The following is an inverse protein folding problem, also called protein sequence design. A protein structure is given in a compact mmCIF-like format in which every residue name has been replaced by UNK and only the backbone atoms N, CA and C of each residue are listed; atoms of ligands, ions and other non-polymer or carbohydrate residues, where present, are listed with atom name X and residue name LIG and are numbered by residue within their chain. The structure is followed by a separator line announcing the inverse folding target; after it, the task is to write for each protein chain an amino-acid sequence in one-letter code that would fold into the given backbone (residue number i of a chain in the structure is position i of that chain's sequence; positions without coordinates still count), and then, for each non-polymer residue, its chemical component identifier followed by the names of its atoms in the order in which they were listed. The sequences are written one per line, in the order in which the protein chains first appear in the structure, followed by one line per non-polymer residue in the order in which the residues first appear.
data_IF_390344331357
#
_entry.id   IF_390344331357
#
_cell.length_a   1.000
_cell.length_b   1.000
_cell.length_c   1.000
_cell.angle_alpha   90.00
_cell.angle_beta   90.00
_cell.angle_gamma   90.00
#
_symmetry.space_group_name_H-M   'P 1'
#
loop_
_entity.id
_entity.type
_entity.pdbx_description
1 polymer ?
#
# COMPACT_ATOMS: atom_id res chain seq x y z
N UNK A 1 16.04 -8.37 2.57
CA UNK A 1 15.14 -6.92 2.96
C UNK A 1 15.09 -5.92 1.85
N UNK A 2 13.92 -5.33 1.43
CA UNK A 2 13.03 -4.63 0.47
C UNK A 2 14.20 -3.82 0.52
N UNK A 3 14.24 -2.83 -0.65
CA UNK A 3 14.89 -1.46 -1.10
C UNK A 3 14.19 -0.95 -1.78
N UNK A 4 14.07 0.82 -1.41
CA UNK A 4 13.41 1.77 -2.82
C UNK A 4 14.45 1.47 -4.14
N UNK A 5 14.06 1.78 -5.24
CA UNK A 5 14.20 1.79 -6.19
C UNK A 5 13.34 2.49 -6.85
N UNK A 6 13.71 3.20 -7.94
CA UNK A 6 13.03 4.19 -8.88
C UNK A 6 12.86 3.09 -10.27
N UNK A 7 12.11 3.52 -10.98
CA UNK A 7 11.43 2.66 -12.23
C UNK A 7 12.60 2.24 -12.94
N UNK A 8 13.44 2.89 -13.14
CA UNK A 8 15.06 1.96 -13.63
C UNK A 8 15.64 0.91 -12.86
N UNK A 9 15.58 1.10 -11.81
CA UNK A 9 16.27 -0.34 -11.09
C UNK A 9 16.67 0.31 -10.16
N UNK A 10 17.64 2.05 -10.24
CA UNK A 10 18.70 2.10 -9.11
C UNK A 10 18.07 2.68 -7.71
N UNK A 11 18.84 2.36 -7.09
CA UNK A 11 18.63 2.50 -5.60
C UNK A 11 17.92 3.61 -5.19
N UNK A 12 17.41 3.55 -4.01
CA UNK A 12 16.87 5.18 -3.92
C UNK A 12 17.21 5.50 -1.90
N UNK A 13 17.88 6.16 -1.53
CA UNK A 13 18.46 6.31 -0.60
C UNK A 13 17.54 6.67 0.64
N UNK A 14 16.19 6.10 0.76
CA UNK A 14 15.20 6.14 1.73
C UNK A 14 15.19 5.15 2.72
N UNK A 15 15.24 5.53 3.70
CA UNK A 15 14.99 4.40 5.01
C UNK A 15 13.42 3.51 4.54
N UNK A 16 13.43 1.96 4.62
CA UNK A 16 12.16 1.10 4.46
C UNK A 16 11.85 1.48 6.10
N UNK A 17 10.53 1.42 6.08
CA UNK A 17 10.11 1.51 8.01
C UNK A 17 8.47 0.63 7.21
N UNK A 18 7.24 1.03 7.03
CA UNK A 18 6.09 0.70 6.58
C UNK A 18 5.36 1.34 5.43
N UNK A 19 4.11 0.45 5.23
CA UNK A 19 3.05 1.10 3.92
C UNK A 19 1.81 1.38 5.01
N UNK A 20 1.68 2.85 4.74
CA UNK A 20 0.51 3.27 5.28
C UNK A 20 -0.98 3.06 4.39
N UNK A 21 -1.89 2.40 4.57
CA UNK A 21 -2.57 1.70 3.60
C UNK A 21 -4.46 2.28 3.75
N UNK A 22 -5.18 2.79 2.59
CA UNK A 22 -6.60 3.25 3.02
C UNK A 22 -7.66 2.41 2.05
N UNK A 23 -8.51 1.83 3.27
CA UNK A 23 -9.30 1.08 2.66
C UNK A 23 -10.41 1.74 1.93
N UNK A 24 -11.80 0.75 1.22
CA UNK A 24 -12.84 1.99 1.02
C UNK A 24 -12.68 3.17 0.21
N UNK A 25 -11.43 3.28 -0.63
CA UNK A 25 -11.04 4.51 -1.10
C UNK A 25 -11.63 4.82 -2.35
N UNK A 26 -12.23 4.05 -3.23
CA UNK A 26 -12.97 3.64 -4.37
C UNK A 26 -14.70 3.41 -4.05
N UNK A 27 -15.68 4.30 -4.76
CA UNK A 27 -17.24 4.03 -4.63
C UNK A 27 -17.51 2.61 -5.28
N UNK A 28 -16.75 2.13 -6.71
CA UNK A 28 -16.90 1.02 -7.30
C UNK A 28 -16.85 -0.17 -6.36
N UNK A 29 -15.29 -0.21 -5.33
CA UNK A 29 -14.80 -0.94 -4.66
C UNK A 29 -15.84 -1.20 -3.53
N UNK A 30 -16.25 -0.67 -3.11
CA UNK A 30 -17.07 -0.02 -1.80
C UNK A 30 -18.22 -1.37 -2.14
N UNK A 31 -18.76 -0.81 -3.41
CA UNK A 31 -20.13 -1.30 -4.10
C UNK A 31 -20.29 -3.26 -4.05
N UNK A 32 -19.11 -3.30 -4.74
CA UNK A 32 -18.30 -4.58 -5.17
C UNK A 32 -18.64 -5.39 -3.65
N UNK A 33 -17.84 -5.01 -2.78
CA UNK A 33 -17.88 -5.08 -1.27
C UNK A 33 -19.22 -5.50 0.12
N UNK A 34 -20.02 -4.89 -0.84
CA UNK A 34 -21.30 -4.53 0.16
C UNK A 34 -21.18 -3.85 1.13
N UNK A 35 -20.50 -2.61 0.84
CA UNK A 35 -19.67 -2.20 2.45
C UNK A 35 -20.14 -0.59 2.78
N UNK A 36 -20.40 -0.13 3.52
CA UNK A 36 -20.81 1.38 3.54
C UNK A 36 -19.73 2.52 3.12
N UNK A 37 -20.05 3.75 2.82
CA UNK A 37 -19.37 4.29 2.62
C UNK A 37 -18.93 5.07 3.65
N UNK A 38 -17.64 5.11 4.61
CA UNK A 38 -17.10 5.34 5.63
C UNK A 38 -17.12 7.04 5.55
N UNK A 39 -17.41 7.95 6.64
CA UNK A 39 -16.97 9.69 7.01
C UNK A 39 -15.88 9.54 7.05
N UNK A 40 -14.95 8.85 7.70
CA UNK A 40 -13.45 8.99 7.85
C UNK A 40 -12.92 8.03 6.81
N UNK A 41 -11.45 8.23 6.52
CA UNK A 41 -10.48 7.08 5.60
C UNK A 41 -10.11 6.02 6.70
N UNK A 42 -10.47 4.75 6.14
CA UNK A 42 -10.47 3.32 6.70
C UNK A 42 -8.61 3.23 6.83
N UNK A 43 -7.66 3.39 7.75
CA UNK A 43 -6.35 3.03 8.07
C UNK A 43 -6.25 1.81 8.05
N UNK A 44 -4.95 1.22 7.70
CA UNK A 44 -4.18 0.43 8.35
C UNK A 44 -3.05 0.33 7.65
N UNK A 45 -2.03 -0.62 8.08
CA UNK A 45 -0.55 -0.66 8.10
C UNK A 45 -0.05 -1.76 7.48
N UNK A 46 0.86 -1.95 6.60
CA UNK A 46 1.58 -3.70 6.15
C UNK A 46 3.03 -2.77 6.80
N UNK A 47 4.09 -3.80 7.98
CA UNK A 47 5.05 -3.95 7.44
C UNK A 47 6.08 -4.08 6.79
N UNK A 48 7.58 -3.46 7.32
CA UNK A 48 8.60 -3.89 6.44
C UNK A 48 8.84 -4.94 5.68
N UNK A 49 8.39 -6.35 6.32
CA UNK A 49 8.40 -7.59 6.00
C UNK A 49 7.52 -7.94 5.13
N UNK A 50 6.17 -7.15 4.31
CA UNK A 50 5.60 -7.41 3.50
C UNK A 50 6.05 -6.95 2.20
N UNK A 51 7.04 -5.53 2.55
CA UNK A 51 7.59 -5.47 1.18
C UNK A 51 8.65 -6.07 -0.15
N UNK A 52 8.35 -6.22 -0.83
CA UNK A 52 8.87 -6.87 -2.05
C UNK A 52 9.21 -6.65 -3.28
N UNK A 53 10.12 -6.99 -4.24
CA UNK A 53 10.22 -6.14 -5.47
C UNK A 53 8.74 -6.62 -6.50
N UNK A 54 8.14 -6.06 -6.75
CA UNK A 54 6.94 -6.78 -7.62
C UNK A 54 7.62 -7.28 -9.09
N UNK A 55 8.81 -6.39 -9.53
CA UNK A 55 9.51 -7.39 -11.22
C UNK A 55 9.91 -8.70 -11.05
N UNK A 56 10.12 -9.20 -9.32
CA UNK A 56 10.41 -10.76 -9.46
C UNK A 56 9.17 -11.61 -8.71
N UNK A 57 9.77 -13.14 -9.11
CA UNK A 57 8.38 -13.82 -9.11
C UNK A 57 7.52 -13.48 -7.48
N UNK A 58 6.44 -13.10 -6.94
CA UNK A 58 5.62 -13.49 -6.19
C UNK A 58 5.09 -14.67 -4.99
N UNK A 59 5.79 -14.75 -4.05
CA UNK A 59 5.49 -15.98 -3.40
C UNK A 59 3.82 -15.74 -2.82
N UNK A 60 3.39 -16.37 -2.86
CA UNK A 60 1.84 -16.28 -2.58
C UNK A 60 1.05 -17.38 -1.46
N UNK A 61 0.73 -17.26 0.26
CA UNK A 61 0.64 -18.35 0.91
C UNK A 61 -0.20 -19.12 0.28
N UNK A 62 -0.20 -20.64 0.70
CA UNK A 62 -1.09 -21.54 0.16
C UNK A 62 -2.28 -21.78 1.23
N UNK A 63 -1.56 -21.53 2.19
CA UNK A 63 -2.21 -22.28 3.54
C UNK A 63 -3.80 -21.25 4.32
N UNK A 64 -3.79 -20.33 3.74
CA UNK A 64 -4.73 -19.17 4.56
C UNK A 64 -5.92 -18.98 3.25
N UNK A 65 -6.26 -20.03 2.38
CA UNK A 65 -7.67 -19.80 1.42
C UNK A 65 -7.12 -19.13 0.28
N UNK A 66 -8.04 -18.19 -0.30
CA UNK A 66 -7.89 -17.47 -1.11
C UNK A 66 -7.24 -15.90 -1.52
N UNK A 67 -6.02 -15.30 -2.30
CA UNK A 67 -4.84 -14.15 -2.56
C UNK A 67 -5.60 -13.88 -3.17
N UNK A 68 -6.58 -12.27 -3.13
CA UNK A 68 -6.71 -11.44 -3.95
C UNK A 68 -5.78 -10.32 -4.24
N UNK A 69 -5.90 -10.22 -5.71
CA UNK A 69 -4.96 -8.87 -5.73
C UNK A 69 -5.54 -7.49 -5.70
N UNK A 70 -5.01 -6.72 -5.11
CA UNK A 70 -5.92 -4.76 -5.40
C UNK A 70 -4.59 -4.32 -5.88
N UNK A 71 -4.80 -4.21 -7.06
CA UNK A 71 -3.85 -2.63 -7.78
C UNK A 71 -4.01 -1.48 -6.84
N UNK A 72 -2.85 -0.62 -6.62
CA UNK A 72 -2.85 0.87 -6.02
C UNK A 72 -2.24 1.38 -6.46
N UNK A 73 -2.58 2.82 -6.37
CA UNK A 73 -1.14 3.67 -6.25
C UNK A 73 -0.42 3.61 -5.15
N UNK A 74 1.11 3.58 -5.17
CA UNK A 74 1.86 3.64 -4.19
C UNK A 74 2.13 5.23 -4.17
N UNK A 75 2.23 5.44 -2.94
CA UNK A 75 3.24 7.11 -3.08
C UNK A 75 4.59 7.01 -1.89
N UNK A 76 5.49 7.45 -2.33
CA UNK A 76 6.41 7.20 -1.73
C UNK A 76 6.88 8.73 -0.67
N UNK A 77 7.19 8.41 0.14
CA UNK A 77 7.21 10.20 1.24
C UNK A 77 8.95 10.31 1.79
N UNK A 78 9.05 11.48 1.04
CA UNK A 78 10.76 11.88 1.40
C UNK A 78 10.92 12.54 2.45
N UNK A 79 10.08 13.53 3.00
CA UNK A 79 10.48 14.08 4.12
C UNK A 79 8.86 13.60 5.44
N UNK A 80 9.51 13.71 6.69
CA UNK A 80 9.01 12.94 7.85
C UNK A 80 7.65 14.00 7.92
N UNK A 81 6.40 13.68 8.18
CA UNK A 81 4.95 14.17 8.48
C UNK A 81 4.53 13.76 9.55
N UNK A 82 3.94 14.83 10.62
CA UNK A 82 3.03 14.47 11.43
C UNK A 82 2.03 16.20 11.68
N UNK A 83 1.17 15.81 11.92
CA UNK A 83 -0.08 16.67 12.02
C UNK A 83 0.35 17.84 10.56
N UNK A 84 0.51 17.16 9.38
CA UNK A 84 1.11 18.50 8.53
C UNK A 84 -0.27 18.86 7.90
N UNK A 85 0.50 19.62 7.13
CA UNK A 85 -0.64 20.43 6.60
C UNK A 85 -0.59 19.67 4.87
N UNK A 86 -2.04 19.93 3.98
CA UNK A 86 -1.96 19.27 3.03
C UNK A 86 -0.87 20.18 1.71
N UNK A 87 -0.62 21.37 1.97
CA UNK A 87 0.37 21.78 1.53
C UNK A 87 2.02 21.50 1.65
N UNK A 88 2.22 21.13 2.83
CA UNK A 88 3.11 20.26 3.59
C UNK A 88 3.51 18.49 2.96
N UNK A 89 2.16 17.99 2.61
CA UNK A 89 2.11 16.85 2.26
C UNK A 89 2.36 17.00 0.86
N UNK A 90 1.72 18.01 -0.04
CA UNK A 90 2.44 17.75 -1.38
C UNK A 90 3.96 18.02 -1.48
N UNK A 91 4.52 18.80 -0.66
CA UNK A 91 5.94 18.90 -0.87
C UNK A 91 7.04 18.56 -0.52
N UNK A 92 6.16 17.29 0.55
CA UNK A 92 6.83 15.31 1.45
C UNK A 92 6.82 14.66 0.01
N UNK A 93 5.61 14.46 -0.90
CA UNK A 93 6.02 13.68 -1.89
C UNK A 93 7.31 13.47 -2.87
N UNK A 94 7.66 12.47 -2.71
CA UNK A 94 9.59 11.65 -3.38
C UNK A 94 8.90 11.13 -4.76
N UNK A 95 7.69 10.18 -4.77
CA UNK A 95 7.62 9.85 -6.19
C UNK A 95 6.32 8.94 -6.09
N UNK A 96 5.91 8.29 -7.04
CA UNK A 96 4.82 7.69 -7.24
C UNK A 96 5.19 6.11 -7.61
N UNK A 97 4.37 5.20 -7.87
CA UNK A 97 4.53 3.88 -8.01
C UNK A 97 3.53 3.00 -8.32
N UNK A 98 3.22 1.49 -8.59
CA UNK A 98 2.03 0.92 -8.14
C UNK A 98 2.68 -0.43 -7.39
N UNK A 99 1.69 -0.70 -6.32
CA UNK A 99 1.68 -1.59 -5.66
C UNK A 99 0.66 -2.85 -5.79
N UNK A 100 1.02 -4.38 -5.50
CA UNK A 100 -0.38 -5.07 -5.22
C UNK A 100 -0.57 -5.09 -3.75
N UNK A 101 -1.85 -4.37 -3.55
CA UNK A 101 -2.42 -4.58 -1.76
C UNK A 101 -2.81 -6.50 -2.33
N UNK A 102 -2.01 -7.12 -1.63
CA UNK A 102 -2.60 -8.80 -1.50
C UNK A 102 -2.76 -8.87 0.01
N UNK A 103 -4.25 -9.47 -0.05
CA UNK A 103 -5.23 -9.55 0.72
C UNK A 103 -5.73 -11.16 0.74
N UNK A 104 -5.25 -11.79 2.04
CA UNK A 104 -6.14 -12.92 2.45
C UNK A 104 -7.59 -12.62 2.83
N UNK A 105 -8.56 -12.56 0.99
CA UNK A 105 -9.67 -12.56 1.26
C UNK A 105 -10.59 -13.30 2.23
N UNK A 106 -10.19 -14.62 2.61
CA UNK A 106 -10.78 -15.25 3.39
C UNK A 106 -10.95 -15.41 4.67
N UNK A 107 -9.71 -14.61 5.46
CA UNK A 107 -9.54 -14.31 6.15
C UNK A 107 -9.90 -13.00 6.68
N UNK A 108 -10.00 -11.83 5.81
CA UNK A 108 -10.39 -10.98 6.14
C UNK A 108 -11.78 -10.96 6.11
N UNK A 109 -12.53 -11.46 5.70
CA UNK A 109 -14.01 -11.38 5.83
C UNK A 109 -14.60 -12.74 6.95
N UNK A 110 -13.88 -13.07 8.07
CA UNK A 110 -13.91 -13.69 9.12
C UNK A 110 -14.42 -12.65 10.16
#
# INVERSE_FOLDING_TARGET
MYQHHNWQGALLDYPVSKVVCVGSNYAKHIKEMGSAVPEEPVLFIKPETALCDLRQPLAIPSDFGSVHHEVELAVLIGATLRQATEEHVRKAIAGYGVALDLTLRDVQGK
#
